data_IF_012380925318
#
_entry.id   IF_012380925318
#
_cell.length_a   1.000
_cell.length_b   1.000
_cell.length_c   1.000
_cell.angle_alpha   90.00
_cell.angle_beta   90.00
_cell.angle_gamma   90.00
#
_symmetry.space_group_name_H-M   'P 1'
#
loop_
_entity.id
_entity.type
_entity.pdbx_description
1 polymer ?
#
# COMPACT_ATOMS: atom_id res chain seq x y z
N UNK A 1 -8.77 -35.60 -0.53
CA UNK A 1 -9.49 -35.33 -2.01
C UNK A 1 -8.37 -35.19 -2.84
N UNK A 2 -8.20 -35.32 -4.06
CA UNK A 2 -7.02 -35.48 -4.56
C UNK A 2 -7.08 -33.47 -5.09
N UNK A 3 -5.92 -32.97 -5.15
CA UNK A 3 -5.90 -31.43 -5.52
C UNK A 3 -5.05 -31.19 -6.47
N UNK A 4 -5.15 -30.73 -7.78
CA UNK A 4 -4.20 -30.15 -8.63
C UNK A 4 -3.95 -28.57 -8.82
N UNK A 5 -2.66 -28.66 -8.68
CA UNK A 5 -2.08 -26.69 -9.17
C UNK A 5 -1.83 -26.68 -9.92
N UNK A 6 -1.78 -25.15 -11.17
CA UNK A 6 -1.00 -25.14 -11.66
C UNK A 6 -1.42 -23.83 -12.16
N UNK A 7 0.24 -23.32 -12.49
CA UNK A 7 0.38 -21.70 -12.36
C UNK A 7 1.20 -21.98 -13.99
N UNK A 8 1.00 -20.68 -14.35
CA UNK A 8 1.73 -19.74 -15.44
C UNK A 8 2.41 -18.70 -15.17
N UNK A 9 3.67 -18.25 -15.99
CA UNK A 9 4.38 -17.31 -15.93
C UNK A 9 5.28 -16.63 -17.41
N UNK A 10 4.18 -16.28 -18.14
CA UNK A 10 4.92 -15.93 -19.53
C UNK A 10 4.97 -17.57 -20.12
N UNK A 11 6.00 -17.73 -20.55
CA UNK A 11 6.82 -18.99 -21.51
C UNK A 11 6.76 -20.24 -20.32
N UNK A 12 6.87 -20.21 -19.05
CA UNK A 12 7.11 -20.89 -17.74
C UNK A 12 5.67 -21.70 -16.95
N UNK A 13 5.39 -22.73 -17.13
CA UNK A 13 4.87 -23.25 -16.59
C UNK A 13 4.29 -24.38 -15.33
N UNK A 14 4.03 -24.64 -14.69
CA UNK A 14 4.19 -25.46 -13.43
C UNK A 14 2.82 -26.17 -13.06
N UNK A 15 2.57 -27.56 -12.60
CA UNK A 15 1.54 -28.32 -12.29
C UNK A 15 2.20 -29.07 -10.79
N UNK A 16 1.26 -29.02 -9.81
CA UNK A 16 1.53 -30.08 -9.16
C UNK A 16 -0.09 -30.14 -8.57
N UNK A 17 0.68 -32.01 -8.28
CA UNK A 17 -0.50 -33.20 -8.04
C UNK A 17 -0.64 -33.32 -6.35
N UNK A 18 -1.72 -33.41 -5.72
CA UNK A 18 -1.45 -33.68 -4.19
C UNK A 18 -2.47 -34.57 -4.35
N UNK A 19 -1.81 -35.64 -3.71
CA UNK A 19 -2.43 -37.14 -3.15
C UNK A 19 -2.54 -37.33 -1.88
N UNK A 20 -3.53 -37.43 -1.24
CA UNK A 20 -3.83 -37.08 0.16
C UNK A 20 -3.09 -38.56 0.74
N UNK A 21 -2.74 -38.35 1.90
CA UNK A 21 -1.82 -39.63 2.49
C UNK A 21 -0.06 -40.19 1.66
N UNK A 22 -0.16 -39.47 0.26
CA UNK A 22 0.83 -39.78 -0.30
C UNK A 22 2.00 -38.74 -0.94
N UNK A 23 1.81 -37.79 -1.14
CA UNK A 23 2.21 -36.62 -1.51
C UNK A 23 2.03 -35.57 -0.17
N UNK A 24 3.23 -34.82 -0.51
CA UNK A 24 3.35 -33.44 0.01
C UNK A 24 1.79 -32.33 -0.31
N UNK A 25 1.59 -31.37 1.16
CA UNK A 25 0.53 -30.23 0.36
C UNK A 25 1.64 -29.18 -0.07
N UNK A 26 0.75 -28.20 -1.27
CA UNK A 26 1.30 -27.29 -1.35
C UNK A 26 2.41 -26.51 -0.58
N UNK A 27 1.56 -25.92 0.24
CA UNK A 27 2.20 -25.61 1.61
C UNK A 27 3.62 -26.02 2.51
N UNK A 28 3.62 -27.66 1.81
CA UNK A 28 5.10 -27.97 2.20
C UNK A 28 6.53 -27.45 2.26
N UNK A 29 6.41 -26.56 0.49
CA UNK A 29 7.72 -26.55 0.19
C UNK A 29 6.70 -24.81 -0.07
N UNK A 30 7.72 -23.83 0.74
CA UNK A 30 8.01 -22.83 0.89
C UNK A 30 8.18 -21.79 -0.72
N UNK A 31 7.36 -21.14 -1.92
CA UNK A 31 7.80 -20.58 -3.14
C UNK A 31 9.07 -19.65 -2.53
N UNK A 32 10.03 -19.57 -3.20
CA UNK A 32 10.97 -18.21 -3.38
C UNK A 32 9.96 -17.25 -3.22
N UNK A 33 10.89 -15.94 -2.45
CA UNK A 33 10.08 -14.81 -1.97
C UNK A 33 10.41 -13.73 -3.12
N UNK A 34 9.11 -13.13 -3.84
CA UNK A 34 9.65 -12.60 -4.63
C UNK A 34 10.49 -11.32 -4.13
N UNK A 35 11.86 -11.17 -5.25
CA UNK A 35 12.66 -9.60 -4.32
C UNK A 35 12.45 -8.61 -4.35
N UNK A 36 11.85 -8.42 -2.82
CA UNK A 36 11.74 -7.33 -2.27
C UNK A 36 12.98 -6.24 -1.97
N UNK A 37 12.47 -4.88 -2.84
CA UNK A 37 13.86 -3.83 -2.91
C UNK A 37 13.14 -3.19 -1.16
N UNK A 38 14.47 -3.20 -0.34
CA UNK A 38 14.40 -2.32 0.71
C UNK A 38 13.76 -1.47 0.30
N UNK A 39 12.79 -0.33 1.03
CA UNK A 39 12.19 0.72 0.97
C UNK A 39 13.00 2.18 0.84
N UNK A 40 14.33 1.65 2.04
CA UNK A 40 15.07 2.67 1.80
C UNK A 40 15.80 2.76 0.71
N UNK A 41 16.29 1.71 0.23
CA UNK A 41 17.11 2.34 -1.59
C UNK A 41 16.02 2.83 -2.02
N UNK A 42 15.23 2.27 -2.40
CA UNK A 42 13.59 2.74 -3.09
C UNK A 42 13.56 4.27 -2.70
N UNK A 43 13.48 4.69 -1.89
CA UNK A 43 13.02 6.38 -1.27
C UNK A 43 14.76 6.87 -1.56
N UNK A 44 15.79 6.45 -1.14
CA UNK A 44 17.18 7.39 -1.18
C UNK A 44 17.58 7.44 -2.55
N UNK A 45 17.97 5.56 -2.76
CA UNK A 45 19.25 6.00 -3.57
C UNK A 45 18.29 5.11 -4.63
N UNK A 46 17.74 5.18 -5.66
CA UNK A 46 16.87 5.00 -6.55
C UNK A 46 18.14 4.42 -7.56
N UNK A 47 18.65 3.44 -7.72
CA UNK A 47 19.84 2.28 -8.51
C UNK A 47 19.25 1.68 -9.59
N UNK A 48 17.64 1.73 -9.74
CA UNK A 48 16.91 0.90 -10.75
C UNK A 48 15.52 1.49 -11.26
N UNK A 49 15.36 1.21 -12.73
CA UNK A 49 14.11 1.89 -13.13
C UNK A 49 12.67 1.46 -12.51
N UNK A 50 13.03 0.14 -11.64
CA UNK A 50 11.84 -0.77 -10.95
C UNK A 50 11.87 -0.05 -9.63
N UNK A 51 13.06 0.85 -9.02
CA UNK A 51 12.91 1.33 -7.59
C UNK A 51 11.77 2.88 -8.19
N UNK A 52 12.05 3.35 -8.94
CA UNK A 52 11.35 4.88 -9.63
C UNK A 52 10.10 4.36 -10.06
N UNK A 53 9.54 3.36 -10.37
CA UNK A 53 8.39 2.82 -10.48
C UNK A 53 7.70 2.21 -8.44
N UNK A 54 8.25 1.45 -7.96
CA UNK A 54 7.66 1.67 -6.77
C UNK A 54 7.55 2.78 -5.95
N UNK A 55 8.74 3.78 -6.24
CA UNK A 55 8.80 4.83 -5.61
C UNK A 55 7.67 5.82 -6.17
N UNK A 56 7.30 5.43 -7.32
CA UNK A 56 5.67 6.49 -7.63
C UNK A 56 4.51 6.00 -7.69
N UNK A 57 4.73 4.37 -7.17
CA UNK A 57 2.97 4.09 -6.87
C UNK A 57 3.20 4.05 -5.21
N UNK A 58 4.20 4.00 -4.72
CA UNK A 58 4.50 4.57 -3.08
C UNK A 58 3.58 5.85 -2.62
N UNK A 59 4.36 7.13 -3.21
CA UNK A 59 4.32 8.12 -3.14
C UNK A 59 2.50 8.12 -4.20
N UNK A 60 1.53 7.88 -4.85
CA UNK A 60 0.68 8.31 -5.22
C UNK A 60 -0.24 7.56 -4.05
N UNK A 61 -0.12 6.61 -3.89
CA UNK A 61 -0.93 5.65 -2.88
C UNK A 61 -0.86 6.59 -1.47
N UNK A 62 0.45 7.58 -0.82
CA UNK A 62 0.82 8.12 0.37
C UNK A 62 -0.17 9.57 -0.09
N UNK A 63 -0.17 10.07 -1.69
CA UNK A 63 -1.10 11.24 -1.65
C UNK A 63 -2.76 11.40 -1.85
N UNK A 64 -3.20 9.61 -2.54
CA UNK A 64 -3.96 10.14 -3.18
C UNK A 64 -5.12 8.60 -2.49
N UNK A 65 -4.84 7.63 -2.10
CA UNK A 65 -5.25 6.51 -1.86
C UNK A 65 -5.32 6.20 -0.33
N UNK A 66 -4.30 6.04 0.64
CA UNK A 66 -4.37 6.09 2.08
C UNK A 66 -4.95 7.24 2.55
N UNK A 67 -4.56 8.39 2.51
CA UNK A 67 -5.02 10.03 2.87
C UNK A 67 -7.16 10.06 2.75
N UNK A 68 -7.21 9.34 1.40
CA UNK A 68 -8.49 9.25 1.36
C UNK A 68 -9.59 8.34 1.72
N UNK A 69 -9.01 7.61 1.88
CA UNK A 69 -9.47 5.78 2.86
C UNK A 69 -9.79 6.21 4.18
N UNK A 70 -8.54 7.08 4.79
CA UNK A 70 -8.79 7.88 6.31
C UNK A 70 -9.84 9.02 6.37
N UNK A 71 -10.18 9.74 5.08
CA UNK A 71 -10.81 10.47 5.44
C UNK A 71 -12.20 9.87 5.43
N UNK A 72 -12.31 9.03 4.45
CA UNK A 72 -14.23 8.37 4.53
C UNK A 72 -14.22 7.46 5.99
N UNK A 73 -13.44 6.78 5.92
CA UNK A 73 -13.32 6.17 7.05
C UNK A 73 -13.81 7.15 8.89
N UNK A 74 -13.18 8.33 8.52
CA UNK A 74 -13.08 9.09 9.59
C UNK A 74 -14.85 9.83 9.64
N UNK A 75 -15.36 9.93 8.61
CA UNK A 75 -16.57 10.65 8.23
C UNK A 75 -17.40 9.27 8.80
N UNK A 76 -17.04 8.06 7.81
CA UNK A 76 -18.50 7.26 8.35
C UNK A 76 -18.47 6.93 9.69
N UNK A 77 -17.28 6.85 10.40
CA UNK A 77 -17.42 6.50 12.00
C UNK A 77 -16.19 7.42 12.66
N UNK A 78 -17.21 8.32 13.12
CA UNK A 78 -15.93 9.02 13.70
C UNK A 78 -15.04 8.82 15.14
N UNK A 79 -16.35 8.01 15.93
CA UNK A 79 -15.71 7.64 16.93
C UNK A 79 -15.02 6.36 17.22
N UNK A 80 -15.25 5.73 16.25
CA UNK A 80 -14.73 3.99 16.04
C UNK A 80 -13.27 4.32 15.36
N UNK A 81 -13.07 4.95 14.62
CA UNK A 81 -11.99 6.10 14.02
C UNK A 81 -10.73 6.51 15.09
N UNK A 82 -11.52 7.01 16.43
CA UNK A 82 -10.94 7.43 16.97
C UNK A 82 -10.09 6.35 18.46
N UNK A 83 -10.91 5.57 17.85
CA UNK A 83 -10.47 4.24 18.71
C UNK A 83 -9.45 3.72 18.30
N UNK A 84 -9.91 3.35 17.00
CA UNK A 84 -8.74 2.73 16.07
C UNK A 84 -7.66 2.94 15.59
N UNK A 85 -7.63 4.77 15.90
CA UNK A 85 -6.57 5.29 15.85
C UNK A 85 -5.83 5.24 16.99
N UNK A 86 -6.12 5.60 18.02
CA UNK A 86 -5.44 5.49 19.49
C UNK A 86 -5.11 4.04 20.04
N UNK A 87 -4.89 2.86 19.26
CA UNK A 87 -5.30 1.25 19.69
C UNK A 87 -3.62 1.23 18.22
N UNK A 88 -3.13 1.92 17.40
CA UNK A 88 -1.84 2.13 16.57
C UNK A 88 -1.03 2.35 17.99
N UNK A 89 0.50 0.96 17.75
CA UNK A 89 1.23 0.77 18.60
C UNK A 89 1.91 2.23 18.77
N UNK A 90 2.80 3.25 17.12
CA UNK A 90 3.45 4.00 17.07
C UNK A 90 2.54 5.22 16.85
N UNK A 91 2.58 6.33 17.71
CA UNK A 91 2.67 7.87 17.89
C UNK A 91 2.41 8.05 16.52
N UNK A 92 3.70 7.87 16.14
CA UNK A 92 4.16 8.43 14.55
C UNK A 92 3.45 8.35 14.00
N UNK A 93 2.43 7.33 13.70
CA UNK A 93 1.58 6.55 13.01
C UNK A 93 0.42 7.03 13.36
N UNK A 94 0.48 7.36 14.83
CA UNK A 94 -1.41 8.25 14.95
C UNK A 94 -1.14 9.52 14.51
N UNK A 95 -0.18 10.04 14.84
CA UNK A 95 -0.51 11.29 14.31
C UNK A 95 -0.33 11.85 12.66
N UNK A 96 0.82 10.57 11.74
CA UNK A 96 0.49 10.92 10.38
C UNK A 96 -1.11 10.75 10.03
N UNK A 97 -1.74 9.93 10.49
CA UNK A 97 -3.30 9.71 10.25
C UNK A 97 -4.26 10.85 10.53
N UNK A 98 -4.09 11.63 11.76
CA UNK A 98 -4.94 12.26 12.03
C UNK A 98 -4.26 13.58 11.28
N UNK A 99 -3.05 13.52 10.47
CA UNK A 99 -2.72 15.05 9.89
C UNK A 99 -2.89 14.90 8.49
N UNK A 100 -2.95 13.63 8.04
CA UNK A 100 -3.85 13.03 6.83
C UNK A 100 -5.39 13.46 6.81
N UNK A 101 -6.39 13.36 7.54
CA UNK A 101 -7.19 13.95 7.55
C UNK A 101 -7.84 15.50 7.39
N UNK A 102 -6.77 15.98 8.59
CA UNK A 102 -6.61 17.76 8.65
C UNK A 102 -6.44 18.23 7.39
N UNK A 103 -5.23 17.93 6.73
CA UNK A 103 -4.75 18.21 5.91
C UNK A 103 -6.12 18.39 4.93
N UNK A 104 -6.72 17.19 4.06
CA UNK A 104 -7.38 17.03 3.39
C UNK A 104 -8.86 17.73 3.91
N UNK A 105 -9.44 17.89 5.10
CA UNK A 105 -10.40 17.90 5.77
C UNK A 105 -10.88 19.91 5.99
N UNK A 106 -9.51 20.44 6.15
CA UNK A 106 -9.37 21.58 6.52
C UNK A 106 -8.48 22.44 6.39
N UNK A 107 -7.54 22.45 5.70
CA UNK A 107 -6.19 23.08 5.22
C UNK A 107 -6.15 23.20 3.80
N UNK A 108 -6.34 22.09 3.25
CA UNK A 108 -5.99 22.21 1.61
C UNK A 108 -7.08 21.27 0.67
N UNK A 109 -8.27 21.37 1.63
CA UNK A 109 -9.71 21.26 1.00
C UNK A 109 -9.76 22.22 -0.44
N UNK A 110 -9.61 21.58 -1.69
CA UNK A 110 -10.05 22.23 -3.17
C UNK A 110 -11.64 22.32 -3.15
N UNK A 111 -12.00 23.57 -3.39
CA UNK A 111 -13.54 23.83 -3.60
C UNK A 111 -13.44 23.80 -5.19
N UNK A 112 -12.44 23.61 -6.18
CA UNK A 112 -12.53 23.76 -7.23
C UNK A 112 -11.81 23.50 -8.05
N UNK A 113 -11.74 23.21 -9.38
CA UNK A 113 -10.30 22.19 -10.18
C UNK A 113 -8.98 23.50 -10.23
N UNK A 114 -9.03 24.51 -10.03
CA UNK A 114 -7.91 25.52 -10.31
C UNK A 114 -7.47 25.52 -8.94
N UNK A 115 -7.88 25.10 -7.25
CA UNK A 115 -7.45 24.87 -6.59
C UNK A 115 -6.69 23.93 -6.24
N UNK A 116 -6.63 22.57 -6.63
CA UNK A 116 -6.06 21.52 -6.74
C UNK A 116 -4.91 21.64 -7.72
N UNK A 117 -4.62 22.69 -8.98
CA UNK A 117 -3.49 22.99 -9.76
C UNK A 117 -2.52 24.10 -8.75
N UNK A 118 -3.50 24.87 -7.99
CA UNK A 118 -2.34 25.33 -6.71
C UNK A 118 -2.11 24.52 -5.79
N UNK A 119 -2.80 23.27 -5.43
CA UNK A 119 -1.80 22.43 -4.67
C UNK A 119 -0.74 21.63 -4.64
N UNK A 120 -0.96 20.93 -6.25
CA UNK A 120 0.34 20.32 -7.15
C UNK A 120 1.17 21.40 -7.28
N UNK A 121 0.73 22.86 -7.42
CA UNK A 121 2.02 23.50 -7.50
C UNK A 121 3.20 23.99 -6.29
N UNK A 122 2.23 23.91 -4.71
CA UNK A 122 3.01 24.05 -3.89
C UNK A 122 3.53 22.53 -3.23
N UNK A 123 3.01 21.13 -4.12
CA UNK A 123 3.63 20.39 -3.04
C UNK A 123 5.27 19.93 -4.06
N UNK A 124 5.39 20.88 -5.21
CA UNK A 124 6.57 20.76 -5.55
C UNK A 124 7.89 21.44 -5.01
N UNK A 125 7.35 22.17 -3.97
CA UNK A 125 8.92 23.30 -3.23
C UNK A 125 9.08 22.39 -1.52
N UNK A 126 8.25 21.31 -1.59
CA UNK A 126 9.30 20.38 -0.38
C UNK A 126 9.78 19.82 -0.76
#
# INVERSE_FOLDING_TARGET
>A
IQVVYSGILCTKASVQVVVPFLTESYSSTNDPSDPTVDLSTAINFPISINHIIQWALYTFSGLFTIPAQQVEEFVRDPKGFAERTAKKSSEYEKNEIVENVKRILVEHRPRNFTDCIKWVSLYRLQ
#
